data_IF_320231881820
#
_entry.id   IF_320231881820
#
_cell.length_a   1.000
_cell.length_b   1.000
_cell.length_c   1.000
_cell.angle_alpha   90.00
_cell.angle_beta   90.00
_cell.angle_gamma   90.00
#
_symmetry.space_group_name_H-M   'P 1'
#
loop_
_entity.id
_entity.type
_entity.pdbx_description
1 polymer ?
#
# COMPACT_ATOMS: atom_id res chain seq x y z
N UNK A 1 16.87 -22.82 0.85
CA UNK A 1 15.72 -22.09 -0.57
C UNK A 1 13.87 -22.87 -0.43
N UNK A 2 13.11 -22.27 0.05
CA UNK A 2 11.82 -22.33 -0.54
C UNK A 2 11.23 -21.35 -0.25
N UNK A 3 10.99 -21.29 -1.83
CA UNK A 3 9.69 -20.49 -2.44
C UNK A 3 8.15 -21.14 -2.19
N UNK A 4 7.79 -20.09 -1.41
CA UNK A 4 6.82 -19.73 -1.11
C UNK A 4 5.80 -18.83 -1.74
N UNK A 5 4.84 -18.83 -2.47
CA UNK A 5 4.34 -17.57 -3.28
C UNK A 5 3.22 -16.68 -3.10
N UNK A 6 3.57 -15.68 -2.36
CA UNK A 6 2.52 -14.41 -2.37
C UNK A 6 3.29 -13.32 -2.67
N UNK A 7 3.87 -12.02 -3.58
CA UNK A 7 2.61 -12.00 -4.67
C UNK A 7 3.76 -11.32 -5.27
N UNK A 8 4.15 -11.60 -6.89
CA UNK A 8 4.73 -10.83 -7.79
C UNK A 8 4.45 -9.37 -8.21
N UNK A 9 3.41 -9.20 -7.87
CA UNK A 9 2.55 -8.21 -8.15
C UNK A 9 2.80 -7.05 -6.93
N UNK A 10 3.15 -7.65 -5.70
CA UNK A 10 2.93 -6.69 -4.13
C UNK A 10 4.54 -6.05 -4.17
N UNK A 11 5.25 -7.22 -4.82
CA UNK A 11 6.75 -6.58 -5.19
C UNK A 11 7.20 -5.76 -6.50
N UNK A 12 6.11 -6.20 -7.36
CA UNK A 12 6.69 -5.04 -8.50
C UNK A 12 5.47 -4.06 -8.30
N UNK A 13 4.48 -3.46 -7.40
CA UNK A 13 4.30 -2.27 -7.13
C UNK A 13 5.38 -1.69 -5.76
N UNK A 14 5.78 -2.33 -5.38
CA UNK A 14 6.98 -1.48 -4.43
C UNK A 14 8.36 -1.12 -5.12
N UNK A 15 8.53 -1.78 -6.34
CA UNK A 15 9.35 -1.52 -7.35
C UNK A 15 9.16 -0.39 -7.97
N UNK A 16 7.92 -0.31 -8.41
CA UNK A 16 7.27 0.74 -9.00
C UNK A 16 7.55 2.32 -8.29
N UNK A 17 6.90 2.11 -7.19
CA UNK A 17 6.52 3.41 -6.14
C UNK A 17 8.97 3.89 -6.05
N UNK A 18 9.11 2.54 -5.68
CA UNK A 18 10.76 2.38 -5.52
C UNK A 18 11.35 3.86 -6.42
N UNK A 19 11.07 2.99 -7.72
CA UNK A 19 11.85 3.61 -9.17
C UNK A 19 11.16 5.18 -9.36
N UNK A 20 10.19 5.48 -8.84
CA UNK A 20 9.56 7.27 -8.87
C UNK A 20 10.07 7.53 -7.52
N UNK A 21 9.89 6.96 -6.40
CA UNK A 21 10.95 7.92 -5.47
C UNK A 21 12.49 7.81 -5.74
N UNK A 22 12.94 7.52 -6.24
CA UNK A 22 14.35 7.96 -6.94
C UNK A 22 14.34 8.57 -8.09
N UNK A 23 13.70 8.85 -9.15
CA UNK A 23 13.61 9.67 -9.98
C UNK A 23 13.13 10.71 -9.82
N UNK A 24 11.76 11.12 -9.44
CA UNK A 24 11.20 12.41 -9.00
C UNK A 24 11.06 12.88 -7.75
N UNK A 25 11.25 12.46 -6.78
CA UNK A 25 10.29 13.07 -5.51
C UNK A 25 12.31 12.79 -3.97
N UNK A 26 12.80 12.16 -4.31
CA UNK A 26 13.49 11.55 -3.01
C UNK A 26 13.30 11.22 -1.99
N UNK A 27 12.62 10.62 -1.64
CA UNK A 27 11.31 9.76 -0.58
C UNK A 27 12.53 9.02 0.09
N UNK A 28 12.29 9.39 1.68
CA UNK A 28 12.68 8.16 2.34
C UNK A 28 11.11 7.11 2.76
N UNK A 29 11.83 5.55 2.19
CA UNK A 29 10.72 4.70 2.48
C UNK A 29 10.77 3.78 3.25
N UNK A 30 9.62 4.30 4.08
CA UNK A 30 9.16 2.83 5.16
C UNK A 30 8.44 1.77 4.61
N UNK A 31 9.61 0.59 4.93
CA UNK A 31 8.68 -0.74 4.09
C UNK A 31 8.43 -1.30 5.66
N UNK A 32 6.81 -1.69 5.68
CA UNK A 32 6.53 -2.79 7.10
C UNK A 32 6.40 -3.81 6.47
N UNK A 33 7.45 -5.38 7.10
CA UNK A 33 7.12 -6.14 6.13
C UNK A 33 5.92 -7.24 7.04
N UNK A 34 5.17 -6.45 7.88
CA UNK A 34 4.64 -7.09 8.96
C UNK A 34 2.84 -7.82 8.07
N UNK A 35 3.39 -9.23 7.49
CA UNK A 35 2.01 -10.26 6.96
C UNK A 35 1.80 -11.02 7.87
N UNK A 36 1.60 -11.36 9.58
CA UNK A 36 0.91 -11.93 9.58
C UNK A 36 0.08 -12.22 10.92
N UNK A 37 0.04 -10.14 11.85
CA UNK A 37 -0.85 -10.01 12.56
C UNK A 37 -1.67 -8.57 12.48
N UNK A 38 -2.12 -8.52 11.51
CA UNK A 38 -3.42 -7.68 11.41
C UNK A 38 -3.68 -6.37 11.88
N UNK A 39 -2.07 -6.32 12.40
CA UNK A 39 -2.14 -4.76 13.07
C UNK A 39 -1.72 -3.73 11.87
N UNK A 40 -2.61 -3.21 11.38
CA UNK A 40 -2.80 -1.75 10.78
C UNK A 40 -2.48 -1.03 11.70
N UNK A 41 -1.02 -0.70 12.21
CA UNK A 41 -0.23 0.39 13.38
C UNK A 41 0.76 0.80 12.54
N UNK A 42 0.79 1.78 11.43
CA UNK A 42 2.42 2.79 11.38
C UNK A 42 3.19 2.54 12.68
N UNK A 43 4.41 2.45 13.09
CA UNK A 43 5.08 2.35 14.71
C UNK A 43 4.67 3.37 15.58
N UNK A 44 4.91 3.16 16.60
CA UNK A 44 4.07 4.85 17.45
C UNK A 44 4.94 5.59 17.16
N UNK A 45 4.78 6.90 17.09
CA UNK A 45 5.38 7.72 17.08
C UNK A 45 5.34 8.11 16.02
N UNK A 46 5.20 7.35 14.64
CA UNK A 46 5.85 7.41 13.23
C UNK A 46 5.20 8.75 12.79
N UNK A 47 6.31 9.41 12.08
CA UNK A 47 5.54 10.88 11.59
C UNK A 47 6.39 11.25 10.09
N UNK A 48 6.05 10.41 8.93
CA UNK A 48 5.59 10.18 7.87
C UNK A 48 5.13 11.32 6.80
N UNK A 49 5.36 11.52 6.11
CA UNK A 49 4.60 12.53 5.00
C UNK A 49 3.09 12.32 4.02
N UNK A 50 3.16 10.67 4.32
CA UNK A 50 1.70 10.01 3.57
C UNK A 50 2.53 8.41 3.44
N UNK A 51 1.15 7.35 3.41
CA UNK A 51 0.99 6.70 3.21
C UNK A 51 0.76 5.45 1.79
N UNK A 52 0.96 4.79 1.48
CA UNK A 52 0.88 3.80 0.01
C UNK A 52 0.67 2.48 0.73
N UNK A 53 -0.87 1.66 0.56
CA UNK A 53 -0.69 0.84 1.19
C UNK A 53 -1.66 -0.08 0.15
N UNK A 54 -2.10 -1.47 0.61
CA UNK A 54 -2.81 -2.22 -0.49
C UNK A 54 -3.86 -2.98 0.90
N UNK A 55 -5.34 -2.17 0.81
CA UNK A 55 -6.02 -2.09 1.49
C UNK A 55 -6.65 -3.65 1.20
N UNK A 56 -6.87 -4.61 2.37
CA UNK A 56 -7.49 -5.82 2.44
C UNK A 56 -8.73 -6.04 3.16
N UNK A 57 -8.94 -5.29 4.27
CA UNK A 57 -9.53 -5.78 5.00
C UNK A 57 -10.46 -3.78 5.98
N UNK A 58 -11.57 -3.94 6.19
CA UNK A 58 -12.29 -2.83 6.73
C UNK A 58 -12.07 -2.62 8.23
N UNK A 59 -11.00 -3.21 9.39
CA UNK A 59 -10.00 -2.68 9.95
C UNK A 59 -8.96 -1.81 9.84
N UNK A 60 -8.20 -2.30 8.45
CA UNK A 60 -7.21 -1.06 7.89
C UNK A 60 -8.01 0.19 7.85
N UNK A 61 -9.16 0.23 7.20
CA UNK A 61 -9.54 1.33 6.60
C UNK A 61 -9.68 2.66 7.76
N UNK A 62 -10.39 1.83 8.80
CA UNK A 62 -10.40 2.36 10.10
C UNK A 62 -9.45 2.83 11.20
N UNK A 63 -8.14 1.84 10.87
CA UNK A 63 -7.09 2.13 11.35
C UNK A 63 -6.21 3.75 11.00
N UNK A 64 -5.86 3.48 9.33
CA UNK A 64 -5.65 4.41 8.34
C UNK A 64 -6.34 5.62 7.90
N UNK A 65 -7.32 5.99 7.88
CA UNK A 65 -8.46 6.57 7.90
C UNK A 65 -8.51 7.90 9.43
N UNK A 66 -7.46 7.54 10.26
CA UNK A 66 -7.38 8.49 11.40
C UNK A 66 -6.51 8.91 11.29
N UNK A 67 -5.45 8.86 10.33
CA UNK A 67 -3.92 9.43 10.44
C UNK A 67 -4.06 10.83 9.61
N UNK A 68 -3.45 11.54 10.44
CA UNK A 68 -3.26 13.03 9.65
C UNK A 68 -2.76 13.33 8.49
N UNK A 69 -1.84 12.46 7.65
CA UNK A 69 -1.67 12.09 6.55
C UNK A 69 -2.33 12.10 5.03
N UNK A 70 -1.65 12.17 3.71
CA UNK A 70 -2.25 11.77 2.48
C UNK A 70 -2.25 9.98 2.42
N UNK A 71 -3.57 9.66 1.96
CA UNK A 71 -3.42 7.50 2.09
C UNK A 71 -3.42 7.49 0.47
N UNK A 72 -3.00 6.71 -0.46
CA UNK A 72 -3.67 6.16 -1.79
C UNK A 72 -3.35 4.81 -1.28
N UNK A 73 -4.42 3.76 -1.53
CA UNK A 73 -5.17 2.94 -1.63
C UNK A 73 -3.81 2.30 -3.53
N UNK A 74 -3.61 0.99 -2.83
CA UNK A 74 -2.89 0.34 -4.00
C UNK A 74 -3.73 -0.80 -4.45
N UNK A 75 -4.44 -1.11 -3.67
CA UNK A 75 -5.46 -2.83 -3.33
C UNK A 75 -6.79 -2.77 -4.13
N UNK A 76 -7.04 -3.38 -4.94
CA UNK A 76 -8.20 -3.96 -5.63
C UNK A 76 -9.74 -4.29 -4.92
N UNK A 77 -9.80 -5.03 -3.71
CA UNK A 77 -10.96 -4.85 -2.90
C UNK A 77 -11.67 -4.00 -2.14
N UNK A 78 -11.45 -2.90 -2.05
CA UNK A 78 -12.01 -1.45 -1.63
C UNK A 78 -11.91 -0.18 -2.31
N UNK A 79 -12.19 -0.43 -3.52
CA UNK A 79 -12.12 1.44 -4.36
C UNK A 79 -12.69 2.10 -4.11
N UNK A 80 -14.03 2.55 -2.77
CA UNK A 80 -14.53 3.62 -2.78
C UNK A 80 -14.26 4.02 -1.35
N UNK A 81 -12.48 4.08 -0.56
CA UNK A 81 -12.26 4.51 0.90
C UNK A 81 -12.81 5.97 0.40
N UNK A 82 -13.55 6.78 1.25
CA UNK A 82 -14.00 7.99 1.45
C UNK A 82 -12.53 8.93 1.88
N UNK A 83 -12.19 10.12 0.99
CA UNK A 83 -11.29 11.08 0.41
C UNK A 83 -9.94 10.34 0.11
N UNK A 84 -10.06 9.30 0.02
CA UNK A 84 -8.77 8.02 -0.61
C UNK A 84 -8.45 8.03 -2.01
N UNK A 85 -7.53 8.81 -2.68
CA UNK A 85 -7.42 7.81 -3.83
C UNK A 85 -6.97 6.79 -4.37
N UNK A 86 -6.92 5.88 -5.20
CA UNK A 86 -6.96 4.60 -5.17
C UNK A 86 -6.27 4.24 -6.73
N UNK A 87 -5.22 3.50 -6.83
CA UNK A 87 -4.61 3.09 -8.08
C UNK A 87 -4.82 1.40 -7.93
N UNK A 88 -5.60 1.02 -8.91
CA UNK A 88 -5.82 -0.57 -9.28
C UNK A 88 -5.35 -0.85 -10.56
N UNK A 89 -4.86 -2.21 -11.06
CA UNK A 89 -4.82 -2.95 -12.22
C UNK A 89 -6.01 -3.26 -13.00
N UNK A 90 -6.22 -2.63 -14.18
CA UNK A 90 -7.29 -3.04 -14.88
C UNK A 90 -7.29 -4.29 -15.59
N UNK A 91 -8.04 -5.61 -14.51
CA UNK A 91 -7.99 -6.82 -14.96
C UNK A 91 -8.66 -7.10 -15.90
N UNK A 92 -9.46 -6.13 -16.33
CA UNK A 92 -10.62 -6.46 -17.68
C UNK A 92 -9.73 -6.68 -18.79
N UNK A 93 -8.75 -5.76 -19.09
CA UNK A 93 -7.85 -5.39 -20.25
C UNK A 93 -6.38 -6.17 -19.76
N UNK A 94 -6.10 -7.51 -18.62
CA UNK A 94 -5.67 -8.24 -18.99
C UNK A 94 -5.52 -9.69 -19.06
N UNK A 95 -7.14 -10.20 -19.13
CA UNK A 95 -8.08 -10.94 -19.81
C UNK A 95 -8.22 -11.73 -21.31
N UNK A 96 -7.67 -10.77 -22.17
CA UNK A 96 -8.15 -10.40 -23.49
C UNK A 96 -6.55 -11.18 -23.98
#
# INVERSE_FOLDING_TARGET
MLIETDTSWGCSVIRGIANFAERHARWHLLLDPRDHEHRSALPDGWRGDGVIARITTRLQVDQISSLPVPLVNVGDLFEEIPNTPSVSTDEVALSA
#
